data_IF_993750771189
#
_entry.id   IF_993750771189
#
_cell.length_a   1.000
_cell.length_b   1.000
_cell.length_c   1.000
_cell.angle_alpha   90.00
_cell.angle_beta   90.00
_cell.angle_gamma   90.00
#
_symmetry.space_group_name_H-M   'P 1'
#
loop_
_entity.id
_entity.type
_entity.pdbx_description
1 polymer ?
#
# COMPACT_ATOMS: atom_id res chain seq x y z
N UNK A 1 -5.75 27.04 -40.83
CA UNK A 1 -5.56 25.54 -40.85
C UNK A 1 -5.87 25.25 -38.94
N UNK A 2 -7.14 24.74 -38.85
CA UNK A 2 -7.53 23.23 -39.52
C UNK A 2 -6.91 22.44 -38.24
N UNK A 3 -7.88 21.43 -37.27
CA UNK A 3 -9.10 20.37 -37.50
C UNK A 3 -8.23 19.25 -36.62
N UNK A 4 -8.51 18.85 -35.53
CA UNK A 4 -9.96 18.86 -35.03
C UNK A 4 -10.45 18.63 -33.71
N UNK A 5 -10.89 18.69 -33.01
CA UNK A 5 -11.29 18.52 -31.64
C UNK A 5 -12.76 18.97 -31.15
N UNK A 6 -13.67 18.58 -32.20
CA UNK A 6 -14.86 19.07 -31.66
C UNK A 6 -15.88 18.41 -32.25
N UNK A 7 -16.36 16.88 -31.30
CA UNK A 7 -17.19 16.08 -31.91
C UNK A 7 -17.98 15.10 -30.57
N UNK A 8 -17.34 15.09 -29.17
CA UNK A 8 -17.81 14.11 -28.59
C UNK A 8 -18.07 14.92 -27.22
N UNK A 9 -17.92 16.12 -26.46
CA UNK A 9 -18.54 16.81 -25.53
C UNK A 9 -20.19 17.31 -25.36
N UNK A 10 -20.66 17.46 -26.93
CA UNK A 10 -21.43 18.09 -27.17
C UNK A 10 -22.63 17.55 -26.82
N UNK A 11 -23.21 16.11 -26.61
CA UNK A 11 -24.57 14.94 -26.62
C UNK A 11 -24.81 14.73 -25.19
N UNK A 12 -24.27 15.13 -24.41
CA UNK A 12 -24.81 15.07 -22.69
C UNK A 12 -25.25 16.48 -22.68
N UNK A 13 -25.87 17.09 -22.90
CA UNK A 13 -26.64 19.05 -22.29
C UNK A 13 -27.50 19.17 -22.94
N UNK A 14 -28.39 17.96 -22.96
CA UNK A 14 -29.89 18.37 -23.94
C UNK A 14 -30.92 17.80 -23.41
N UNK A 15 -31.05 17.94 -21.99
CA UNK A 15 -32.95 17.92 -21.45
C UNK A 15 -32.57 19.04 -20.41
N UNK A 16 -33.76 20.01 -20.82
CA UNK A 16 -34.81 20.74 -20.26
C UNK A 16 -34.08 21.57 -18.75
N UNK A 17 -33.22 22.45 -18.96
CA UNK A 17 -32.89 23.52 -17.44
C UNK A 17 -33.71 25.03 -18.60
N UNK A 18 -34.24 25.51 -19.01
CA UNK A 18 -35.30 26.70 -19.49
C UNK A 18 -36.35 26.86 -18.65
N UNK A 19 -37.19 25.62 -18.22
CA UNK A 19 -38.12 25.70 -17.49
C UNK A 19 -37.92 25.80 -16.03
N UNK A 20 -36.48 25.86 -15.40
CA UNK A 20 -36.53 25.40 -14.00
C UNK A 20 -35.83 27.11 -13.57
N UNK A 21 -35.18 27.63 -14.82
CA UNK A 21 -34.32 28.65 -14.26
C UNK A 21 -35.41 30.15 -14.23
N UNK A 22 -36.39 30.20 -14.94
CA UNK A 22 -37.70 30.92 -15.19
C UNK A 22 -38.50 30.96 -13.65
N UNK A 23 -38.75 30.26 -13.08
CA UNK A 23 -39.42 29.97 -11.83
C UNK A 23 -38.73 30.45 -10.73
N UNK A 24 -37.77 30.49 -10.36
CA UNK A 24 -36.45 30.58 -9.59
C UNK A 24 -36.40 31.97 -9.53
N UNK A 25 -36.49 32.65 -10.92
CA UNK A 25 -36.05 34.54 -10.78
C UNK A 25 -37.24 35.01 -10.37
N UNK A 26 -38.33 34.47 -10.34
CA UNK A 26 -39.73 34.90 -10.15
C UNK A 26 -39.98 35.25 -8.32
N UNK A 27 -39.16 33.79 -7.67
CA UNK A 27 -39.35 33.76 -6.24
C UNK A 27 -38.52 34.76 -5.75
N UNK A 28 -37.58 35.00 -6.19
CA UNK A 28 -35.83 35.47 -5.90
C UNK A 28 -36.18 37.00 -5.69
N UNK A 29 -37.50 37.52 -6.65
CA UNK A 29 -37.65 39.00 -6.99
C UNK A 29 -38.65 39.22 -5.93
N UNK A 30 -39.97 38.37 -5.66
CA UNK A 30 -40.78 38.74 -4.69
C UNK A 30 -40.50 38.38 -3.27
N UNK A 31 -39.22 37.84 -2.80
CA UNK A 31 -38.67 37.75 -1.35
C UNK A 31 -37.78 39.17 -1.19
N UNK A 32 -37.39 39.50 -1.79
CA UNK A 32 -36.47 41.25 -1.97
C UNK A 32 -37.48 42.14 -1.88
N UNK A 33 -38.37 42.44 -2.85
CA UNK A 33 -39.97 43.27 -2.48
C UNK A 33 -40.36 43.08 -1.12
N UNK A 34 -40.22 41.93 -0.46
CA UNK A 34 -40.78 42.02 0.84
C UNK A 34 -40.00 42.25 2.44
N UNK A 35 -38.69 41.91 1.78
CA UNK A 35 -38.29 42.16 2.68
C UNK A 35 -37.25 43.75 3.07
N UNK A 36 -37.39 44.46 1.34
CA UNK A 36 -36.82 45.86 1.54
C UNK A 36 -38.39 47.00 2.32
N UNK A 37 -39.50 46.15 2.23
CA UNK A 37 -40.53 46.99 2.84
C UNK A 37 -40.01 46.93 4.17
N UNK A 38 -39.83 46.19 4.84
CA UNK A 38 -39.41 45.82 6.33
C UNK A 38 -38.64 46.72 7.15
N UNK A 39 -37.59 47.78 6.10
CA UNK A 39 -36.53 48.17 6.41
C UNK A 39 -35.94 49.46 6.93
N UNK A 40 -37.09 50.21 6.82
CA UNK A 40 -36.92 52.05 6.83
C UNK A 40 -37.84 52.33 8.42
N UNK A 41 -37.13 53.15 8.96
CA UNK A 41 -37.35 53.72 10.18
C UNK A 41 -38.15 55.29 9.98
N UNK A 42 -39.39 55.39 10.25
CA UNK A 42 -40.48 56.55 10.14
C UNK A 42 -40.12 56.79 11.88
N UNK A 43 -39.75 58.24 11.90
CA UNK A 43 -39.99 58.99 13.12
C UNK A 43 -41.38 59.07 13.90
N UNK A 44 -41.77 59.24 15.24
CA UNK A 44 -42.75 58.79 16.18
C UNK A 44 -44.13 60.38 15.14
N UNK A 45 -45.11 59.35 15.91
CA UNK A 45 -46.32 59.94 15.31
C UNK A 45 -47.52 59.28 16.08
N UNK A 46 -48.38 59.69 17.03
CA UNK A 46 -49.37 58.92 17.70
C UNK A 46 -50.54 58.34 16.79
N UNK A 47 -50.94 57.00 17.59
CA UNK A 47 -52.00 55.86 17.71
C UNK A 47 -52.50 55.30 16.70
N UNK A 48 -51.98 54.08 16.45
CA UNK A 48 -53.11 52.81 16.32
C UNK A 48 -52.53 51.99 16.19
N UNK A 49 -53.39 50.88 17.29
CA UNK A 49 -52.82 49.24 17.27
C UNK A 49 -52.04 48.53 16.37
N UNK A 50 -51.05 47.99 17.41
CA UNK A 50 -50.02 47.01 16.91
C UNK A 50 -50.20 45.36 16.68
N UNK A 51 -51.79 45.16 17.12
CA UNK A 51 -52.40 43.48 16.58
C UNK A 51 -52.81 43.17 15.54
N UNK A 52 -52.66 44.07 14.43
CA UNK A 52 -53.12 43.48 13.08
C UNK A 52 -52.31 43.30 12.19
N UNK A 53 -51.01 43.91 11.99
CA UNK A 53 -49.73 43.04 11.45
C UNK A 53 -49.08 41.77 11.71
N UNK A 54 -48.95 41.44 12.95
CA UNK A 54 -48.21 40.16 13.52
C UNK A 54 -49.14 38.65 13.36
N UNK A 55 -50.27 39.21 13.15
CA UNK A 55 -51.17 37.75 12.93
C UNK A 55 -51.20 37.59 11.11
N UNK A 56 -50.97 38.32 10.40
CA UNK A 56 -50.83 38.31 8.93
C UNK A 56 -49.69 37.83 8.36
N UNK A 57 -48.57 38.29 9.33
CA UNK A 57 -47.08 37.48 9.08
C UNK A 57 -46.92 35.97 9.60
N UNK A 58 -47.64 35.54 10.39
CA UNK A 58 -47.85 34.29 10.87
C UNK A 58 -48.16 33.37 9.81
N UNK A 59 -49.83 33.68 9.33
CA UNK A 59 -50.24 32.79 8.45
C UNK A 59 -49.88 32.45 7.22
N UNK A 60 -49.29 34.02 6.69
CA UNK A 60 -48.28 33.28 5.33
C UNK A 60 -46.89 32.53 5.47
N UNK A 61 -46.54 32.55 6.78
CA UNK A 61 -45.87 31.79 7.07
C UNK A 61 -46.12 30.35 6.66
N UNK A 62 -47.06 29.73 7.65
CA UNK A 62 -47.93 28.65 7.82
C UNK A 62 -48.02 28.43 6.50
N UNK A 63 -48.71 29.25 5.08
CA UNK A 63 -49.18 28.71 4.44
C UNK A 63 -47.76 28.16 3.39
N UNK A 64 -46.59 28.96 3.40
CA UNK A 64 -45.45 28.57 3.15
C UNK A 64 -44.96 27.83 3.20
N UNK A 65 -44.96 26.92 4.47
CA UNK A 65 -44.51 25.74 5.08
C UNK A 65 -45.18 24.75 4.81
N UNK A 66 -46.64 24.60 4.58
CA UNK A 66 -47.53 23.63 4.05
C UNK A 66 -47.25 23.38 2.20
N UNK A 67 -46.83 24.26 1.70
CA UNK A 67 -46.93 24.04 0.50
C UNK A 67 -45.28 23.91 0.00
N UNK A 68 -44.03 24.10 1.07
CA UNK A 68 -42.83 22.91 0.48
C UNK A 68 -42.87 21.84 1.34
N UNK A 69 -44.49 21.55 1.92
CA UNK A 69 -44.11 19.97 2.56
C UNK A 69 -44.77 19.12 1.40
N UNK A 70 -45.76 19.88 0.80
CA UNK A 70 -46.19 18.84 -0.34
C UNK A 70 -45.55 18.52 -1.46
N UNK A 71 -45.19 19.53 -1.98
CA UNK A 71 -43.99 19.44 -2.89
C UNK A 71 -43.07 18.23 -2.70
N UNK A 72 -42.13 18.37 -1.50
CA UNK A 72 -41.67 17.16 -0.92
C UNK A 72 -42.18 15.72 -1.05
N UNK A 73 -42.97 15.65 -0.45
CA UNK A 73 -43.98 14.24 -0.86
C UNK A 73 -44.32 13.81 -2.63
N UNK A 74 -44.06 14.76 -3.52
CA UNK A 74 -44.11 14.46 -4.57
C UNK A 74 -42.51 13.54 -5.50
N UNK A 75 -41.97 13.88 -4.91
CA UNK A 75 -40.22 13.93 -5.12
C UNK A 75 -40.15 12.36 -4.36
N UNK A 76 -40.85 11.90 -3.45
CA UNK A 76 -40.36 10.82 -2.72
C UNK A 76 -40.95 9.12 -3.25
N UNK A 77 -41.07 9.23 -4.57
CA UNK A 77 -41.55 7.90 -5.33
C UNK A 77 -39.97 7.41 -5.69
N UNK A 78 -38.80 7.08 -4.87
CA UNK A 78 -37.61 6.49 -5.36
C UNK A 78 -38.26 4.87 -5.73
N UNK A 79 -38.62 4.74 -7.25
CA UNK A 79 -39.14 2.91 -7.14
C UNK A 79 -37.75 2.38 -7.10
N UNK A 80 -38.09 1.60 -6.09
CA UNK A 80 -37.23 0.67 -5.70
C UNK A 80 -36.93 -0.83 -6.79
N UNK A 81 -35.62 -0.48 -7.75
CA UNK A 81 -35.20 -1.09 -8.68
C UNK A 81 -35.58 -2.40 -7.74
N UNK A 82 -36.13 -3.75 -7.54
CA UNK A 82 -36.17 -4.67 -7.08
C UNK A 82 -35.27 -5.32 -8.09
N UNK A 83 -33.96 -5.71 -8.11
CA UNK A 83 -33.37 -6.56 -8.22
C UNK A 83 -33.56 -7.84 -8.07
N UNK A 84 -34.41 -9.14 -9.01
CA UNK A 84 -34.59 -9.77 -8.97
C UNK A 84 -33.85 -11.26 -8.07
N UNK A 85 -33.63 -11.26 -7.15
CA UNK A 85 -32.98 -12.32 -6.13
C UNK A 85 -33.37 -13.56 -6.75
N UNK A 86 -33.75 -14.26 -8.01
CA UNK A 86 -33.69 -15.16 -9.08
C UNK A 86 -32.21 -15.11 -9.34
N UNK A 87 -31.55 -16.69 -9.22
CA UNK A 87 -30.37 -17.34 -8.68
C UNK A 87 -30.57 -17.12 -10.74
N UNK A 88 -30.12 -16.39 -11.41
CA UNK A 88 -29.96 -15.73 -12.81
C UNK A 88 -28.93 -16.84 -13.44
N UNK A 89 -29.55 -18.09 -14.73
CA UNK A 89 -29.03 -19.52 -15.19
C UNK A 89 -27.68 -18.69 -16.00
N UNK A 90 -27.38 -20.21 -16.43
CA UNK A 90 -26.00 -19.97 -17.41
C UNK A 90 -26.09 -18.60 -18.09
N UNK A 91 -25.02 -18.57 -18.79
CA UNK A 91 -24.87 -17.43 -19.98
C UNK A 91 -24.51 -18.48 -20.99
N UNK A 92 -25.47 -18.47 -22.04
CA UNK A 92 -25.18 -19.12 -23.38
C UNK A 92 -24.40 -18.36 -24.16
N UNK A 93 -23.58 -18.80 -25.01
CA UNK A 93 -22.83 -17.69 -26.49
C UNK A 93 -22.15 -18.80 -27.52
N UNK A 94 -22.54 -18.19 -28.60
CA UNK A 94 -21.90 -18.62 -30.06
C UNK A 94 -20.65 -18.43 -30.43
N UNK A 95 -19.60 -19.36 -30.88
CA UNK A 95 -18.11 -19.04 -31.34
C UNK A 95 -17.99 -17.83 -32.05
N UNK A 96 -19.50 -17.24 -32.61
CA UNK A 96 -19.26 -15.92 -32.96
C UNK A 96 -18.81 -14.67 -32.46
N UNK A 97 -19.57 -14.93 -31.37
CA UNK A 97 -20.15 -13.77 -30.39
C UNK A 97 -18.95 -14.05 -29.00
N UNK A 98 -18.30 -15.20 -28.57
CA UNK A 98 -17.21 -15.08 -27.89
C UNK A 98 -16.03 -14.89 -28.55
N UNK A 99 -16.05 -14.78 -30.06
CA UNK A 99 -14.83 -13.75 -30.58
C UNK A 99 -15.15 -12.19 -31.16
N UNK A 100 -16.34 -11.91 -31.02
CA UNK A 100 -16.45 -10.41 -30.46
C UNK A 100 -16.12 -9.94 -29.25
N UNK A 101 -16.34 -10.46 -28.18
CA UNK A 101 -16.27 -10.20 -26.96
C UNK A 101 -14.63 -10.22 -26.35
N UNK A 102 -13.61 -11.30 -27.53
CA UNK A 102 -12.58 -11.15 -26.51
C UNK A 102 -12.41 -12.16 -26.15
N UNK A 103 -13.10 -13.20 -26.06
CA UNK A 103 -13.16 -13.97 -24.61
C UNK A 103 -12.13 -15.02 -24.51
N UNK A 104 -11.12 -14.49 -23.51
CA UNK A 104 -9.74 -15.61 -22.62
C UNK A 104 -9.94 -16.35 -21.42
N UNK A 105 -9.64 -17.92 -21.99
CA UNK A 105 -9.98 -18.50 -21.01
C UNK A 105 -8.16 -18.64 -20.42
N UNK A 106 -8.19 -19.15 -18.68
CA UNK A 106 -7.76 -19.70 -17.95
C UNK A 106 -7.48 -20.64 -17.28
N UNK A 107 -6.79 -21.83 -17.08
CA UNK A 107 -7.39 -22.83 -16.39
C UNK A 107 -6.78 -23.03 -15.07
N UNK A 108 -7.55 -23.57 -13.97
CA UNK A 108 -6.98 -23.48 -12.95
C UNK A 108 -6.09 -24.41 -12.46
N UNK A 109 -4.95 -24.44 -12.08
CA UNK A 109 -3.72 -25.06 -11.81
C UNK A 109 -3.37 -24.84 -10.11
N UNK A 110 -2.63 -25.95 -9.77
CA UNK A 110 -1.99 -25.40 -8.37
C UNK A 110 -0.88 -24.99 -8.61
N UNK A 111 -0.44 -24.17 -7.53
CA UNK A 111 0.99 -23.58 -8.03
C UNK A 111 1.55 -23.22 -6.45
N UNK A 112 3.03 -22.64 -6.41
CA UNK A 112 3.43 -22.14 -5.19
C UNK A 112 3.17 -21.13 -4.98
N UNK A 113 2.38 -20.27 -4.24
CA UNK A 113 2.07 -18.84 -4.05
C UNK A 113 2.48 -18.86 -2.10
N UNK A 114 2.99 -17.41 -1.89
CA UNK A 114 3.35 -16.48 -1.16
C UNK A 114 2.58 -15.17 -0.57
N UNK A 115 2.01 -15.29 -0.16
CA UNK A 115 1.63 -13.21 0.38
C UNK A 115 3.04 -12.97 1.18
N UNK A 116 3.04 -11.77 0.41
CA UNK A 116 4.47 -11.21 1.10
C UNK A 116 4.05 -9.75 1.54
N UNK A 117 4.77 -9.64 2.94
CA UNK A 117 4.49 -7.93 3.53
C UNK A 117 5.75 -7.34 3.06
N UNK A 118 5.75 -6.04 2.12
CA UNK A 118 6.65 -5.55 1.82
C UNK A 118 7.00 -4.34 3.03
N UNK A 119 8.58 -4.44 3.64
CA UNK A 119 9.02 -3.37 4.59
C UNK A 119 9.70 -2.74 3.54
N UNK A 120 10.18 -1.31 3.99
CA UNK A 120 11.51 -0.65 3.54
C UNK A 120 12.32 -0.96 5.32
N UNK A 121 13.80 -0.44 4.95
CA UNK A 121 15.18 -0.58 6.14
C UNK A 121 16.08 -0.59 4.94
N UNK A 122 17.45 -0.73 6.02
CA UNK A 122 18.67 -0.57 5.73
C UNK A 122 19.09 -1.42 6.67
N UNK A 123 20.69 -2.02 5.75
CA UNK A 123 21.58 -2.93 6.29
C UNK A 123 22.30 -1.98 7.43
N UNK A 124 22.49 -2.84 8.98
CA UNK A 124 23.26 -2.64 9.84
C UNK A 124 23.94 -3.80 10.33
N UNK A 125 25.19 -3.24 10.90
CA UNK A 125 26.09 -4.31 12.17
C UNK A 125 25.39 -4.69 12.85
N UNK A 126 25.59 -5.57 13.72
CA UNK A 126 25.56 -6.08 14.90
C UNK A 126 26.09 -5.30 15.74
N UNK A 127 25.49 -4.74 17.12
CA UNK A 127 26.13 -4.00 18.02
C UNK A 127 27.03 -5.08 18.33
N UNK A 128 26.79 -5.74 18.68
CA UNK A 128 28.16 -6.91 19.29
C UNK A 128 29.22 -7.63 18.18
N UNK A 129 28.92 -7.12 16.99
CA UNK A 129 29.85 -7.53 16.18
C UNK A 129 30.55 -6.19 15.34
N UNK A 130 31.09 -5.18 16.13
CA UNK A 130 32.39 -4.18 16.25
C UNK A 130 32.56 -3.75 17.33
N UNK A 131 34.05 -2.98 17.14
CA UNK A 131 34.75 -2.24 18.16
C UNK A 131 35.42 -1.61 17.47
N UNK A 132 35.35 -0.23 18.28
CA UNK A 132 36.41 0.84 18.26
C UNK A 132 36.79 0.43 19.54
N UNK A 133 38.74 0.92 18.58
CA UNK A 133 40.29 0.52 18.94
C UNK A 133 40.69 2.09 20.12
N UNK A 134 40.78 2.01 20.97
CA UNK A 134 41.66 3.32 21.97
C UNK A 134 42.33 3.51 22.16
N UNK A 135 43.47 4.60 22.52
CA UNK A 135 44.46 4.25 23.12
C UNK A 135 44.19 5.03 24.49
N UNK A 136 44.64 4.01 25.60
CA UNK A 136 44.37 4.87 26.81
C UNK A 136 46.04 5.73 27.60
N UNK A 137 47.04 5.97 26.98
CA UNK A 137 47.87 6.48 27.42
C UNK A 137 48.35 7.83 25.57
N UNK A 138 48.65 8.63 26.62
CA UNK A 138 49.19 9.71 25.41
C UNK A 138 50.34 9.69 25.04
N UNK A 139 50.76 9.26 23.27
CA UNK A 139 51.97 9.25 22.85
C UNK A 139 51.46 9.65 21.18
N UNK A 140 52.72 9.39 20.53
CA UNK A 140 52.81 9.39 19.21
C UNK A 140 53.03 7.73 18.75
N UNK A 141 52.15 7.91 17.34
CA UNK A 141 52.13 6.96 16.44
C UNK A 141 53.40 6.25 15.74
N UNK A 142 54.33 5.56 16.28
CA UNK A 142 55.75 4.88 15.81
C UNK A 142 55.83 4.48 14.91
N UNK A 143 54.63 3.40 15.00
CA UNK A 143 54.50 2.15 13.44
C UNK A 143 52.96 2.01 13.41
N UNK A 144 52.68 1.75 12.31
CA UNK A 144 51.26 0.95 11.84
C UNK A 144 51.84 -0.33 10.72
N UNK A 145 51.15 -1.05 11.61
CA UNK A 145 50.72 -2.13 10.95
C UNK A 145 49.59 -3.16 10.21
N UNK A 146 48.63 -1.84 10.63
CA UNK A 146 47.43 -2.36 9.83
C UNK A 146 46.70 -0.88 9.16
N UNK A 147 45.77 -1.13 7.84
CA UNK A 147 45.28 -0.01 7.25
C UNK A 147 43.97 -0.22 7.04
N UNK A 148 42.94 0.75 6.10
CA UNK A 148 41.62 0.75 6.08
C UNK A 148 41.37 -0.59 4.47
N UNK A 149 40.24 -1.59 5.41
CA UNK A 149 39.93 -2.30 4.36
C UNK A 149 40.98 -3.54 4.41
N UNK A 150 41.86 -3.50 5.50
CA UNK A 150 42.76 -4.44 5.95
C UNK A 150 41.68 -6.04 6.54
N UNK A 151 42.16 -7.11 6.19
CA UNK A 151 41.61 -7.94 7.51
C UNK A 151 42.10 -8.24 8.58
N UNK A 152 41.91 -8.40 9.30
CA UNK A 152 42.48 -8.85 10.87
C UNK A 152 41.99 -9.86 11.83
N UNK A 153 42.76 -10.27 12.56
CA UNK A 153 42.53 -11.61 13.19
C UNK A 153 42.28 -10.85 14.62
N UNK A 154 41.60 -11.46 15.84
CA UNK A 154 41.83 -11.45 17.05
C UNK A 154 43.21 -11.28 18.04
N UNK A 155 43.66 -10.44 18.23
CA UNK A 155 45.13 -10.21 18.72
C UNK A 155 46.23 -9.56 18.00
N UNK A 156 45.96 -9.24 16.98
CA UNK A 156 46.70 -9.09 15.48
C UNK A 156 47.33 -7.66 16.26
N UNK A 157 48.27 -7.03 15.95
CA UNK A 157 48.86 -6.18 16.28
C UNK A 157 48.61 -5.13 15.12
N UNK A 158 47.98 -3.90 15.79
CA UNK A 158 48.04 -2.62 14.54
C UNK A 158 48.50 -1.47 14.80
N UNK A 159 49.15 -0.66 15.72
CA UNK A 159 49.85 -0.06 15.92
C UNK A 159 50.18 -0.21 16.94
N UNK A 160 52.02 0.58 16.96
CA UNK A 160 52.67 0.73 18.15
C UNK A 160 52.37 2.35 18.87
N UNK A 161 52.22 2.16 19.86
CA UNK A 161 52.32 3.90 20.50
C UNK A 161 53.42 4.05 20.89
N UNK A 162 54.21 4.97 21.15
CA UNK A 162 55.57 5.40 21.85
C UNK A 162 54.92 6.39 22.70
N UNK A 163 54.74 6.06 24.05
CA UNK A 163 54.46 7.23 24.97
C UNK A 163 55.55 8.68 25.27
N UNK A 164 54.62 9.48 26.03
CA UNK A 164 55.57 10.96 25.93
C UNK A 164 56.07 10.81 27.45
N UNK A 165 56.25 9.39 28.35
CA UNK A 165 56.82 9.40 29.73
C UNK A 165 58.28 8.87 29.74
N UNK A 166 58.75 9.71 30.22
CA UNK A 166 60.61 9.31 30.58
C UNK A 166 60.27 8.40 30.55
N UNK A 167 61.81 7.91 29.79
CA UNK A 167 62.57 6.42 29.79
C UNK A 167 63.49 6.69 28.77
N UNK A 168 64.49 5.73 28.66
CA UNK A 168 65.53 5.44 27.86
C UNK A 168 65.75 3.64 27.53
N UNK A 169 65.00 3.65 26.19
CA UNK A 169 64.70 4.73 25.47
C UNK A 169 62.80 4.42 25.95
N UNK A 170 62.11 5.48 25.32
CA UNK A 170 60.74 5.56 25.90
C UNK A 170 59.50 4.42 25.61
N UNK A 171 59.20 4.14 26.63
CA UNK A 171 58.20 3.02 26.40
C UNK A 171 57.28 3.20 25.69
N UNK A 172 57.09 1.68 24.52
CA UNK A 172 56.09 2.06 24.14
C UNK A 172 55.10 0.82 23.96
N UNK A 173 53.56 0.89 23.11
CA UNK A 173 52.72 0.02 23.85
C UNK A 173 52.38 -0.65 22.24
N UNK A 174 52.28 -1.93 22.01
CA UNK A 174 51.46 -2.37 20.72
C UNK A 174 49.88 -2.72 20.98
N UNK A 175 48.95 -2.00 20.32
CA UNK A 175 47.88 -2.10 20.43
C UNK A 175 47.32 -3.36 19.32
N UNK A 176 46.27 -3.80 20.24
CA UNK A 176 46.73 -5.28 19.05
C UNK A 176 44.72 -4.94 18.92
N UNK A 177 44.46 -5.76 17.73
CA UNK A 177 43.01 -6.18 17.44
C UNK A 177 42.03 -6.70 18.71
N UNK A 178 41.23 -6.06 19.16
CA UNK A 178 40.10 -6.76 19.89
C UNK A 178 39.41 -7.67 19.22
N UNK A 179 38.95 -8.09 18.57
CA UNK A 179 38.30 -9.28 17.41
C UNK A 179 38.58 -9.30 15.81
N UNK A 180 38.30 -10.32 15.36
CA UNK A 180 38.28 -10.58 13.99
C UNK A 180 37.67 -9.95 13.24
N UNK A 181 37.67 -9.21 11.94
CA UNK A 181 36.98 -8.36 11.23
C UNK A 181 38.04 -7.84 9.86
N UNK A 182 37.29 -6.31 9.66
CA UNK A 182 37.80 -5.33 8.77
C UNK A 182 37.94 -4.42 9.68
N UNK A 183 38.97 -3.68 8.62
CA UNK A 183 39.01 -2.53 9.60
C UNK A 183 38.30 -1.40 8.71
N UNK A 184 37.32 -0.69 9.50
CA UNK A 184 36.45 0.32 8.55
C UNK A 184 36.23 1.02 8.63
N UNK A 185 37.30 2.25 9.73
CA UNK A 185 37.76 3.10 9.61
C UNK A 185 39.47 3.46 9.98
N UNK A 186 40.63 3.72 9.80
CA UNK A 186 41.67 4.26 10.16
C UNK A 186 41.81 5.73 10.85
N UNK A 187 41.94 5.99 11.86
CA UNK A 187 41.72 7.55 12.30
C UNK A 187 43.16 8.08 12.89
N UNK A 188 44.37 7.76 12.37
CA UNK A 188 45.29 7.46 12.64
C UNK A 188 46.47 7.81 11.52
N UNK A 189 47.37 8.88 11.49
CA UNK A 189 48.24 8.79 10.89
C UNK A 189 49.89 8.65 11.44
N UNK A 190 50.75 8.14 10.74
CA UNK A 190 52.59 7.63 11.35
C UNK A 190 52.46 8.80 11.90
N UNK A 191 53.07 9.20 13.10
CA UNK A 191 54.26 10.13 13.87
C UNK A 191 53.16 11.03 14.31
N UNK A 192 51.78 10.77 14.05
CA UNK A 192 50.31 11.72 15.05
C UNK A 192 50.99 11.66 16.38
N UNK A 193 50.02 12.35 17.35
CA UNK A 193 50.04 12.67 18.66
C UNK A 193 49.08 12.29 18.81
N UNK A 194 49.04 11.18 20.06
CA UNK A 194 47.05 10.67 20.27
C UNK A 194 46.98 10.84 21.58
N UNK A 195 45.92 10.89 22.12
CA UNK A 195 45.33 11.05 23.88
C UNK A 195 44.92 10.00 24.02
N UNK A 196 44.53 9.72 25.50
CA UNK A 196 43.66 9.02 25.83
C UNK A 196 42.18 9.00 25.48
N UNK A 197 41.33 8.09 25.33
CA UNK A 197 39.89 7.98 24.38
C UNK A 197 40.14 7.91 23.10
N UNK A 198 41.11 8.42 22.35
CA UNK A 198 41.16 8.52 21.21
C UNK A 198 40.72 7.29 19.99
N UNK A 199 40.00 6.91 19.19
CA UNK A 199 39.29 6.15 18.51
C UNK A 199 40.43 6.14 17.43
N UNK A 200 41.43 4.81 17.39
CA UNK A 200 42.34 4.60 16.59
C UNK A 200 41.80 4.14 15.58
N UNK A 201 41.37 2.71 15.41
CA UNK A 201 40.76 2.08 14.16
C UNK A 201 39.06 1.80 14.74
N UNK A 202 38.19 1.48 13.55
CA UNK A 202 37.15 0.98 14.05
C UNK A 202 36.93 -0.09 13.10
N UNK A 203 36.58 -1.41 13.87
CA UNK A 203 36.73 -3.02 13.54
C UNK A 203 35.26 -3.36 13.41
N UNK A 204 34.64 -3.82 12.29
CA UNK A 204 34.02 -4.87 12.45
C UNK A 204 33.70 -6.04 11.62
N UNK A 205 32.96 -7.19 12.54
CA UNK A 205 32.71 -8.75 11.48
C UNK A 205 31.35 -7.94 10.79
N UNK A 206 31.58 -8.39 9.15
CA UNK A 206 30.40 -8.41 8.40
C UNK A 206 29.96 -9.63 8.13
N UNK A 207 30.56 -10.62 8.70
CA UNK A 207 29.88 -11.98 7.99
C UNK A 207 28.24 -12.17 7.85
N UNK A 208 27.60 -11.26 9.51
CA UNK A 208 26.49 -11.57 9.60
C UNK A 208 26.03 -9.83 9.79
N UNK A 209 24.74 -9.94 8.73
CA UNK A 209 24.48 -8.15 9.45
C UNK A 209 22.53 -8.37 9.46
N UNK A 210 22.41 -7.32 10.05
CA UNK A 210 20.60 -6.88 10.01
C UNK A 210 20.08 -6.05 9.12
N UNK A 211 18.90 -6.47 8.38
CA UNK A 211 18.07 -5.51 7.74
C UNK A 211 17.37 -4.63 8.72
N UNK A 212 17.22 -3.60 9.38
CA UNK A 212 16.62 -2.84 9.86
C UNK A 212 15.19 -2.87 9.10
N UNK A 213 14.37 -3.18 9.58
CA UNK A 213 13.04 -2.68 8.17
C UNK A 213 11.78 -2.49 9.03
N UNK A 214 11.29 -1.38 8.73
CA UNK A 214 9.88 -0.66 9.37
C UNK A 214 8.78 -1.57 9.44
N UNK A 215 7.90 -2.06 10.01
CA UNK A 215 6.52 -2.11 9.99
C UNK A 215 5.31 -1.32 10.30
N UNK A 216 4.37 -0.81 9.74
CA UNK A 216 3.26 0.39 10.22
C UNK A 216 2.47 -0.93 11.04
N UNK A 217 1.92 -0.16 12.62
CA UNK A 217 1.51 -0.46 13.44
C UNK A 217 -0.13 -1.45 13.03
N UNK A 218 -0.64 -0.94 11.83
CA UNK A 218 -1.72 -1.73 11.21
C UNK A 218 -1.12 -2.99 10.94
N UNK A 219 -0.08 -3.00 10.23
CA UNK A 219 0.42 -4.90 9.54
C UNK A 219 1.33 -5.27 11.18
N UNK A 220 1.30 -4.94 12.03
CA UNK A 220 2.25 -5.40 13.44
C UNK A 220 1.67 -7.03 13.92
N UNK A 221 0.43 -6.59 13.62
CA UNK A 221 0.03 -8.42 14.23
C UNK A 221 0.34 -9.67 12.71
N UNK A 222 0.20 -9.19 11.97
CA UNK A 222 1.01 -10.11 10.28
C UNK A 222 2.41 -10.56 11.32
N UNK A 223 3.43 -9.54 11.73
CA UNK A 223 4.34 -10.21 11.76
C UNK A 223 4.97 -10.64 13.08
N UNK A 224 6.03 -12.10 12.69
CA UNK A 224 5.69 -12.49 14.28
C UNK A 224 7.59 -13.16 14.01
N UNK A 225 7.82 -13.20 15.06
CA UNK A 225 9.96 -13.54 15.37
C UNK A 225 9.58 -14.92 14.89
N UNK A 226 10.98 -15.46 14.16
CA UNK A 226 11.07 -16.40 12.90
C UNK A 226 10.51 -16.22 11.88
N UNK A 227 9.64 -15.91 11.59
CA UNK A 227 9.42 -15.79 10.01
C UNK A 227 10.08 -15.44 9.20
N UNK A 228 10.44 -16.08 7.63
CA UNK A 228 11.48 -16.36 6.69
C UNK A 228 10.85 -14.61 5.96
N UNK A 229 12.27 -13.50 5.55
CA UNK A 229 11.92 -12.54 4.58
C UNK A 229 13.36 -12.62 3.96
N UNK A 230 12.53 -12.37 3.02
CA UNK A 230 13.19 -11.91 1.45
C UNK A 230 13.58 -10.71 1.42
N UNK A 231 15.32 -10.28 1.44
CA UNK A 231 15.98 -9.48 1.55
C UNK A 231 16.40 -8.64 -0.16
N UNK A 232 16.13 -7.53 -0.42
CA UNK A 232 16.54 -6.98 -1.59
C UNK A 232 17.50 -5.71 -1.59
N UNK A 233 18.39 -5.56 -2.01
CA UNK A 233 19.08 -4.55 -2.20
C UNK A 233 19.52 -3.68 -3.64
N UNK A 234 19.35 -2.64 -3.74
CA UNK A 234 19.67 -1.36 -4.72
C UNK A 234 20.90 -2.05 -5.50
N UNK A 235 22.36 -2.49 -4.78
CA UNK A 235 22.88 -2.48 -5.53
C UNK A 235 23.45 -4.04 -5.92
N UNK A 236 22.17 -5.08 -5.48
CA UNK A 236 22.14 -5.94 -6.26
C UNK A 236 20.87 -6.29 -6.69
N UNK A 237 20.13 -5.80 -7.97
CA UNK A 237 18.85 -6.42 -8.12
C UNK A 237 18.25 -7.25 -8.59
N UNK A 238 19.35 -8.45 -9.04
CA UNK A 238 18.86 -9.87 -9.09
C UNK A 238 19.44 -11.27 -8.00
N UNK A 239 19.80 -10.57 -7.04
CA UNK A 239 20.47 -11.06 -6.00
C UNK A 239 19.32 -10.82 -4.90
N UNK A 240 18.33 -11.73 -4.35
CA UNK A 240 17.92 -12.36 -3.11
C UNK A 240 18.87 -12.61 -2.18
N UNK A 241 18.48 -11.76 -0.43
CA UNK A 241 19.24 -12.13 0.37
C UNK A 241 18.00 -13.15 1.33
N UNK A 242 18.46 -13.99 1.69
CA UNK A 242 17.07 -14.87 2.73
C UNK A 242 17.67 -14.55 3.72
N UNK A 243 16.69 -14.61 4.78
CA UNK A 243 16.32 -13.57 6.22
C UNK A 243 15.71 -14.83 7.58
N UNK A 244 15.76 -14.03 8.61
CA UNK A 244 14.83 -14.50 9.07
C UNK A 244 14.81 -13.31 10.43
N UNK A 245 13.04 -13.24 10.42
CA UNK A 245 12.94 -12.31 11.80
C UNK A 245 13.53 -12.55 13.23
N UNK A 246 14.52 -12.00 13.82
CA UNK A 246 15.07 -11.99 15.26
C UNK A 246 14.60 -11.47 15.91
N UNK A 247 13.83 -10.27 15.48
CA UNK A 247 13.66 -9.24 16.68
C UNK A 247 12.93 -8.27 16.26
N UNK A 248 11.35 -8.45 17.23
CA UNK A 248 10.20 -7.03 16.84
C UNK A 248 10.93 -5.58 18.00
N UNK A 249 10.97 -4.63 17.54
CA UNK A 249 11.32 -3.60 19.02
C UNK A 249 10.26 -3.71 19.69
N UNK A 250 10.66 -3.58 20.72
CA UNK A 250 9.12 -3.03 21.86
C UNK A 250 8.48 -1.98 21.97
N UNK A 251 9.31 -0.92 21.10
CA UNK A 251 9.15 0.37 20.97
C UNK A 251 8.12 0.82 19.49
N UNK A 252 7.43 1.42 20.01
CA UNK A 252 6.75 2.01 18.36
C UNK A 252 7.31 3.16 17.91
N UNK A 253 7.94 4.13 17.10
CA UNK A 253 8.39 5.52 16.79
C UNK A 253 6.74 6.40 16.71
N UNK A 254 6.51 7.35 17.52
CA UNK A 254 5.01 8.09 17.18
C UNK A 254 5.10 8.85 16.05
N UNK A 255 6.62 9.46 15.44
CA UNK A 255 6.36 10.26 14.45
C UNK A 255 5.92 9.09 13.08
N UNK A 256 6.57 8.35 12.84
CA UNK A 256 6.69 7.74 11.92
C UNK A 256 5.11 6.25 11.92
N UNK A 257 5.10 5.93 13.10
CA UNK A 257 3.86 5.21 13.24
C UNK A 257 4.35 3.80 12.81
N UNK A 258 5.68 4.07 13.69
CA UNK A 258 6.44 2.48 12.66
C UNK A 258 7.31 1.85 14.15
N UNK A 259 7.09 0.34 14.14
CA UNK A 259 8.11 -0.31 14.75
C UNK A 259 9.09 -1.27 13.65
N UNK A 260 10.20 -1.15 14.44
CA UNK A 260 11.96 -1.53 13.91
C UNK A 260 11.82 -3.22 14.26
N UNK A 261 11.90 -3.87 13.09
CA UNK A 261 12.16 -5.32 12.70
C UNK A 261 13.44 -5.78 12.10
N UNK A 262 14.25 -6.58 13.48
CA UNK A 262 15.59 -7.20 12.84
C UNK A 262 15.41 -8.03 11.81
N UNK A 263 16.34 -8.23 10.91
CA UNK A 263 16.02 -9.56 9.91
C UNK A 263 17.41 -10.00 9.89
N UNK A 264 17.77 -10.73 10.29
CA UNK A 264 18.87 -11.50 10.08
C UNK A 264 19.57 -12.43 8.95
N UNK A 265 20.64 -11.76 8.20
CA UNK A 265 20.87 -11.91 6.88
C UNK A 265 22.27 -12.81 7.34
N UNK A 266 22.54 -13.79 6.97
CA UNK A 266 24.04 -14.08 5.79
C UNK A 266 24.43 -12.83 5.18
N UNK A 267 25.84 -12.99 5.43
CA UNK A 267 26.50 -12.21 4.12
C UNK A 267 28.00 -12.70 3.68
N UNK A 268 27.45 -14.09 3.38
CA UNK A 268 28.63 -14.27 2.43
C UNK A 268 29.02 -13.68 0.97
N UNK A 269 30.12 -13.75 1.22
CA UNK A 269 31.56 -12.71 0.09
C UNK A 269 31.08 -11.20 0.42
N UNK A 270 30.57 -10.80 1.54
CA UNK A 270 30.62 -9.41 1.95
C UNK A 270 29.99 -8.26 1.15
N UNK A 271 28.95 -8.93 0.30
CA UNK A 271 28.29 -8.31 -0.27
C UNK A 271 27.55 -6.90 0.25
N UNK A 272 26.57 -7.38 1.11
CA UNK A 272 25.58 -6.59 2.47
C UNK A 272 26.99 -5.84 3.03
N UNK A 273 26.87 -4.42 2.64
CA UNK A 273 27.69 -3.39 3.28
C UNK A 273 26.89 -2.44 4.14
N UNK A 274 27.03 -2.14 5.33
CA UNK A 274 26.02 -1.31 6.59
C UNK A 274 26.04 0.12 5.59
N UNK A 275 24.60 0.59 6.03
CA UNK A 275 24.23 1.63 5.28
C UNK A 275 23.53 1.69 3.63
N UNK A 276 23.35 0.61 3.32
CA UNK A 276 22.55 -0.39 1.88
C UNK A 276 20.78 0.27 2.48
N UNK A 277 20.48 0.69 1.83
CA UNK A 277 18.45 0.78 1.36
C UNK A 277 18.46 -0.83 1.25
N UNK A 278 17.36 -1.57 1.90
CA UNK A 278 17.08 -2.98 1.70
C UNK A 278 15.66 -2.75 1.81
N UNK A 279 15.30 -3.72 0.67
CA UNK A 279 13.48 -4.21 1.23
C UNK A 279 13.22 -5.35 1.24
N UNK A 280 12.83 -5.86 2.68
CA UNK A 280 12.45 -6.83 3.33
C UNK A 280 11.08 -7.66 2.28
N UNK A 281 10.68 -8.47 2.24
CA UNK A 281 9.36 -9.33 1.76
C UNK A 281 9.25 -10.13 2.48
N UNK A 282 8.58 -9.85 4.15
CA UNK A 282 7.85 -11.03 5.02
C UNK A 282 6.92 -12.00 4.53
N UNK A 283 7.38 -13.34 4.47
CA UNK A 283 6.19 -14.38 4.46
C UNK A 283 5.65 -14.11 5.33
N UNK A 284 4.62 -14.04 5.30
CA UNK A 284 3.02 -13.74 5.99
C UNK A 284 2.58 -15.19 5.87
N UNK A 285 2.39 -16.03 4.79
CA UNK A 285 1.64 -17.17 4.32
C UNK A 285 2.27 -17.89 2.95
N UNK A 286 2.29 -19.16 2.89
CA UNK A 286 2.92 -19.86 1.96
C UNK A 286 2.59 -21.20 1.55
N UNK A 287 1.78 -21.73 0.33
CA UNK A 287 1.42 -22.67 0.06
C UNK A 287 2.33 -23.33 -0.95
N UNK A 288 2.84 -24.43 -0.99
CA UNK A 288 3.40 -25.01 -2.30
C UNK A 288 2.46 -25.40 -3.21
N UNK A 289 1.35 -25.86 -3.04
CA UNK A 289 0.25 -26.08 -4.14
C UNK A 289 -1.09 -25.64 -3.90
N UNK A 290 -1.12 -24.50 -3.89
CA UNK A 290 -2.26 -23.13 -3.50
C UNK A 290 -2.85 -23.70 -5.08
N UNK A 291 -4.18 -23.34 -5.07
CA UNK A 291 -5.19 -23.92 -6.27
C UNK A 291 -5.24 -22.49 -6.23
N UNK A 292 -5.29 -22.21 -7.87
CA UNK A 292 -5.14 -20.82 -8.18
C UNK A 292 -5.97 -20.44 -9.34
N UNK A 293 -6.06 -18.98 -9.74
CA UNK A 293 -6.64 -18.40 -10.81
C UNK A 293 -5.92 -17.02 -10.82
N UNK A 294 -5.74 -16.54 -11.96
CA UNK A 294 -5.07 -15.42 -12.67
C UNK A 294 -6.16 -14.16 -11.82
N UNK A 295 -5.58 -13.23 -11.30
CA UNK A 295 -6.21 -11.88 -10.88
C UNK A 295 -7.68 -11.38 -11.82
N UNK A 296 -7.22 -11.37 -12.90
CA UNK A 296 -7.92 -11.07 -13.91
C UNK A 296 -9.54 -11.49 -14.22
N UNK A 297 -9.31 -12.94 -13.74
CA UNK A 297 -10.49 -13.63 -13.90
C UNK A 297 -11.33 -13.29 -12.96
N UNK A 298 -11.16 -12.92 -11.51
CA UNK A 298 -11.77 -12.65 -10.17
C UNK A 298 -12.86 -11.73 -10.72
N UNK A 299 -13.91 -11.57 -9.97
CA UNK A 299 -14.84 -10.61 -10.47
C UNK A 299 -15.59 -10.29 -9.01
N UNK A 300 -16.17 -8.88 -8.86
CA UNK A 300 -16.45 -8.83 -6.94
C UNK A 300 -18.26 -8.11 -7.61
N UNK A 301 -18.88 -8.82 -6.89
CA UNK A 301 -20.10 -7.84 -6.69
C UNK A 301 -21.31 -8.66 -5.48
N UNK A 302 -22.29 -7.59 -5.68
CA UNK A 302 -22.85 -8.19 -3.82
C UNK A 302 -22.39 -8.58 -3.04
N UNK A 303 -21.27 -8.12 -2.57
CA UNK A 303 -20.00 -8.62 -1.90
C UNK A 303 -19.45 -9.62 -1.31
N UNK A 304 -19.52 -10.64 -2.85
CA UNK A 304 -19.44 -11.76 -3.32
C UNK A 304 -18.35 -11.73 -4.11
N UNK A 305 -16.98 -12.42 -3.97
CA UNK A 305 -16.04 -12.40 -5.25
C UNK A 305 -16.46 -13.61 -5.94
N UNK A 306 -16.78 -13.85 -7.61
CA UNK A 306 -17.04 -14.69 -8.17
C UNK A 306 -16.12 -14.89 -9.25
N UNK A 307 -16.14 -15.70 -9.73
CA UNK A 307 -15.39 -16.20 -11.77
C UNK A 307 -16.88 -16.49 -12.00
N UNK A 308 -16.30 -16.44 -13.87
CA UNK A 308 -17.32 -17.31 -14.72
C UNK A 308 -15.96 -18.33 -15.04
N UNK A 309 -17.08 -19.95 -14.78
CA UNK A 309 -16.33 -20.74 -15.20
C UNK A 309 -17.11 -21.47 -17.19
N UNK A 310 -16.40 -22.09 -17.69
CA UNK A 310 -16.44 -22.35 -18.86
C UNK A 310 -16.90 -23.96 -19.23
N UNK A 311 -17.47 -24.55 -19.73
CA UNK A 311 -17.95 -25.74 -19.81
C UNK A 311 -18.73 -25.45 -21.27
N UNK A 312 -17.49 -25.38 -22.56
CA UNK A 312 -17.87 -24.88 -24.27
C UNK A 312 -18.68 -23.86 -24.00
N UNK A 313 -19.88 -23.77 -24.46
CA UNK A 313 -21.00 -22.74 -24.48
C UNK A 313 -21.33 -22.30 -23.69
N UNK A 314 -21.58 -23.16 -22.64
CA UNK A 314 -22.09 -22.62 -21.35
C UNK A 314 -20.85 -21.67 -20.56
N UNK A 315 -21.41 -20.72 -19.83
CA UNK A 315 -20.79 -20.19 -18.67
C UNK A 315 -21.00 -19.91 -17.58
N UNK A 316 -20.97 -20.22 -16.83
CA UNK A 316 -21.40 -19.99 -15.18
C UNK A 316 -20.93 -19.58 -14.08
N UNK A 317 -21.96 -18.86 -13.28
CA UNK A 317 -21.28 -17.64 -12.68
C UNK A 317 -20.68 -18.77 -11.11
N UNK A 318 -19.93 -18.81 -10.78
CA UNK A 318 -19.52 -19.47 -9.59
C UNK A 318 -18.48 -18.86 -8.29
N UNK A 319 -19.35 -18.42 -7.56
CA UNK A 319 -19.17 -17.81 -6.02
C UNK A 319 -17.72 -18.72 -5.64
N UNK A 320 -16.59 -17.82 -5.19
CA UNK A 320 -15.41 -18.37 -5.10
C UNK A 320 -14.52 -17.83 -3.39
N UNK A 321 -14.84 -18.48 -2.61
CA UNK A 321 -13.76 -18.16 -1.52
C UNK A 321 -12.07 -18.20 -1.98
N UNK A 322 -11.55 -17.03 -1.79
CA UNK A 322 -10.48 -16.55 -1.89
C UNK A 322 -9.61 -16.83 -0.77
N UNK A 323 -8.14 -16.94 -0.82
CA UNK A 323 -7.48 -16.76 0.20
C UNK A 323 -6.16 -15.80 -0.22
N UNK A 324 -4.78 -16.66 -0.05
CA UNK A 324 -3.20 -16.03 -0.98
C UNK A 324 -3.90 -14.88 -1.86
N UNK A 325 -3.08 -14.30 -2.20
CA UNK A 325 -3.41 -13.65 -3.67
C UNK A 325 -1.61 -12.71 -3.58
N UNK A 326 -1.16 -13.16 -4.59
CA UNK A 326 0.17 -12.04 -5.01
C UNK A 326 -0.35 -11.20 -6.57
N UNK A 327 0.40 -10.52 -7.21
CA UNK A 327 0.15 -9.44 -8.40
C UNK A 327 -0.14 -10.21 -9.34
N UNK A 328 -0.23 -11.22 -9.51
CA UNK A 328 -0.54 -12.00 -10.62
C UNK A 328 -1.76 -13.13 -10.64
N UNK A 329 -2.30 -13.75 -9.55
CA UNK A 329 -2.78 -14.47 -9.22
C UNK A 329 -3.56 -14.71 -7.80
N UNK A 330 -4.76 -15.56 -7.44
CA UNK A 330 -5.39 -15.42 -6.15
C UNK A 330 -5.77 -16.91 -6.33
N UNK A 331 -5.47 -17.53 -5.02
CA UNK A 331 -5.71 -18.94 -4.37
C UNK A 331 -7.18 -18.93 -4.15
N UNK A 332 -8.28 -19.86 -4.42
CA UNK A 332 -9.03 -20.68 -4.51
C UNK A 332 -9.29 -21.03 -3.47
N UNK A 333 -10.15 -21.36 -2.33
CA UNK A 333 -10.17 -22.09 -1.27
C UNK A 333 -11.33 -22.91 -1.45
N UNK A 334 -12.60 -22.67 -2.15
CA UNK A 334 -13.17 -23.30 -2.51
C UNK A 334 -14.22 -22.40 -3.49
N UNK A 335 -14.76 -23.69 -4.46
CA UNK A 335 -15.97 -23.01 -5.93
C UNK A 335 -15.19 -23.84 -7.06
N UNK A 336 -14.07 -24.31 -7.34
CA UNK A 336 -13.44 -24.36 -8.47
C UNK A 336 -12.51 -25.90 -7.97
N UNK A 337 -12.14 -26.12 -8.98
CA UNK A 337 -11.29 -27.53 -9.15
C UNK A 337 -10.16 -27.90 -9.84
N UNK A 338 -9.13 -28.35 -9.69
CA UNK A 338 -8.21 -28.25 -10.64
C UNK A 338 -8.89 -28.81 -12.33
N UNK A 339 -7.97 -28.07 -12.91
CA UNK A 339 -8.63 -28.08 -14.75
C UNK A 339 -10.13 -27.61 -14.80
N UNK A 340 -10.35 -27.12 -14.21
CA UNK A 340 -11.95 -25.77 -14.66
C UNK A 340 -11.08 -24.86 -14.93
N UNK A 341 -11.63 -24.33 -16.59
CA UNK A 341 -11.70 -23.61 -17.36
C UNK A 341 -12.29 -22.52 -17.15
N UNK A 342 -11.84 -21.08 -16.68
CA UNK A 342 -12.53 -19.91 -16.09
C UNK A 342 -11.65 -18.36 -17.06
N UNK A 343 -12.91 -17.44 -17.35
CA UNK A 343 -12.79 -16.35 -18.02
C UNK A 343 -11.78 -15.04 -17.49
N UNK A 344 -10.54 -15.15 -17.99
CA UNK A 344 -9.88 -13.70 -17.44
C UNK A 344 -10.12 -12.67 -18.49
N UNK A 345 -10.72 -12.16 -19.51
CA UNK A 345 -10.89 -11.69 -20.40
C UNK A 345 -12.48 -11.87 -20.54
N UNK A 346 -13.05 -10.14 -20.92
CA UNK A 346 -14.50 -10.06 -21.41
C UNK A 346 -15.21 -10.70 -20.19
N UNK A 347 -14.78 -10.90 -19.17
CA UNK A 347 -15.53 -10.96 -18.35
C UNK A 347 -16.77 -10.16 -17.68
N UNK A 348 -16.71 -8.84 -17.74
CA UNK A 348 -17.17 -8.11 -17.38
C UNK A 348 -18.59 -7.55 -18.30
N UNK A 349 -18.66 -8.11 -19.73
CA UNK A 349 -19.53 -7.90 -21.03
C UNK A 349 -20.15 -9.76 -20.43
N UNK A 350 -19.97 -10.65 -20.00
CA UNK A 350 -20.36 -11.27 -19.65
C UNK A 350 -21.21 -11.70 -18.42
N UNK A 351 -20.60 -10.51 -17.28
CA UNK A 351 -21.32 -10.30 -16.25
C UNK A 351 -22.45 -9.37 -16.59
N UNK A 352 -22.55 -8.32 -17.40
CA UNK A 352 -23.74 -7.79 -18.23
C UNK A 352 -24.68 -8.38 -18.60
N UNK A 353 -24.37 -9.32 -19.41
CA UNK A 353 -25.13 -10.18 -20.17
C UNK A 353 -25.68 -11.05 -19.07
N UNK A 354 -25.13 -11.71 -18.07
CA UNK A 354 -25.73 -12.34 -16.50
C UNK A 354 -26.75 -11.57 -15.99
N UNK A 355 -26.34 -10.27 -15.94
CA UNK A 355 -27.58 -9.38 -14.82
C UNK A 355 -28.62 -9.10 -15.80
N UNK A 356 -28.84 -8.73 -17.00
CA UNK A 356 -29.72 -8.63 -18.19
C UNK A 356 -30.43 -9.89 -18.68
N UNK A 357 -29.92 -11.03 -18.49
CA UNK A 357 -30.72 -12.13 -17.61
C UNK A 357 -30.79 -12.62 -19.36
N UNK A 358 -30.15 -12.46 -20.46
CA UNK A 358 -30.07 -12.91 -21.90
C UNK A 358 -30.30 -14.78 -21.80
N UNK A 359 -31.09 -15.27 -21.62
CA UNK A 359 -31.52 -16.68 -21.75
C UNK A 359 -31.77 -17.30 -22.74
N UNK A 360 -30.68 -18.50 -22.96
CA UNK A 360 -31.41 -19.52 -23.81
C UNK A 360 -31.09 -19.62 -25.30
N UNK A 361 -30.27 -20.27 -26.42
CA UNK A 361 -30.88 -20.16 -27.65
C UNK A 361 -32.75 -20.44 -27.94
N UNK A 362 -33.07 -19.51 -28.87
CA UNK A 362 -34.32 -19.88 -29.37
C UNK A 362 -34.14 -20.87 -29.94
N UNK A 363 -35.16 -22.17 -29.31
CA UNK A 363 -35.43 -23.14 -30.59
C UNK A 363 -35.66 -22.77 -32.38
N UNK A 364 -34.64 -23.99 -32.52
CA UNK A 364 -34.94 -23.38 -34.49
C UNK A 364 -36.01 -24.31 -34.52
N UNK A 365 -36.98 -23.67 -34.63
CA UNK A 365 -38.32 -24.01 -35.31
C UNK A 365 -38.01 -24.19 -36.29
N UNK A 366 -37.95 -25.64 -37.15
CA UNK A 366 -37.72 -26.27 -38.25
C UNK A 366 -39.42 -26.54 -38.82
N UNK A 367 -39.46 -25.38 -40.07
CA UNK A 367 -40.62 -25.45 -41.08
C UNK A 367 -40.24 -25.34 -41.95
#
# INVERSE_FOLDING_TARGET
MHLLNNTFVKRLEAVDSSSITSTYRGLSAMSRNLLDAADKPRHVGSGMSCQHVLQNKFIVCLILLITALHTLTAFAHGEKIEISDKPRGPVYLTKAQEKIIDLKLAKVSERPLAQLLTLNGEIQLLPNEQADVTVRISGNVSALYANLGDQVKKGQPLVKIQSRLIGDPPPSIIINSPMTGVIDARNISLGQAVEPNTTLFHISNRNRVIALAQVYEEDLEKVVVGQTAYVHVLSYPKKTFPGKVILIEPNLNSVTRTVNVQIILDNQGNLLKPGMFARAQIVLQESKNALTVPNAGILEGNDEKFVFRSQGNKFERIVVKTGMSDEFYTEILTGLAVGDEIVIQGNRQLYTLWLTGSSSPAKEDHH
#
